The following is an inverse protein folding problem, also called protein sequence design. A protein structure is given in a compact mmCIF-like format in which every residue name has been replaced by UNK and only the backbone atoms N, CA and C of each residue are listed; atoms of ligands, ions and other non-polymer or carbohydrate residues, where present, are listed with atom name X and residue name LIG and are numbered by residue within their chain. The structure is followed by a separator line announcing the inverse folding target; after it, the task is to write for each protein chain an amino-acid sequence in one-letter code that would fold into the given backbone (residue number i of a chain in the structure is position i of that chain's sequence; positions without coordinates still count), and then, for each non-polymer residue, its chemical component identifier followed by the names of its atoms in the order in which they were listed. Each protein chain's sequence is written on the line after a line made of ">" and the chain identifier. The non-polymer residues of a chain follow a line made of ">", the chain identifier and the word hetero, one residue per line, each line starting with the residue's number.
data_IF_595382053532
#
_entry.id   IF_595382053532
#
_cell.length_a   1.000
_cell.length_b   1.000
_cell.length_c   1.000
_cell.angle_alpha   90.00
_cell.angle_beta   90.00
_cell.angle_gamma   90.00
#
_symmetry.space_group_name_H-M   'P 1'
#
loop_
_entity.id
_entity.type
_entity.pdbx_description
1 polymer ?
#
# COMPACT_ATOMS: atom_id res chain seq x y z
N UNK A 1 -21.63 13.14 80.77
CA UNK A 1 -20.79 13.68 79.77
C UNK A 1 -19.30 12.98 78.89
N UNK A 2 -19.58 12.81 77.61
CA UNK A 2 -18.79 12.39 76.42
C UNK A 2 -18.19 10.91 76.30
N UNK A 3 -18.57 9.94 75.56
CA UNK A 3 -18.20 9.09 75.34
C UNK A 3 -16.32 9.36 73.99
N UNK A 4 -15.81 8.57 74.38
CA UNK A 4 -14.80 8.41 73.34
C UNK A 4 -14.75 6.89 73.18
N UNK A 5 -14.83 6.19 71.47
CA UNK A 5 -14.98 5.36 70.74
C UNK A 5 -13.42 4.96 70.67
N UNK A 6 -12.94 3.57 71.20
CA UNK A 6 -12.15 3.03 70.70
C UNK A 6 -11.83 2.58 68.85
N UNK A 7 -11.22 3.19 68.54
CA UNK A 7 -10.48 2.91 66.83
C UNK A 7 -9.49 2.12 66.96
N UNK A 8 -9.47 1.08 67.14
CA UNK A 8 -8.06 0.03 66.16
C UNK A 8 -8.95 0.11 65.04
N UNK A 9 -8.42 0.05 63.78
CA UNK A 9 -8.49 0.25 62.28
C UNK A 9 -7.41 -0.70 62.22
N UNK A 10 -7.05 -1.94 62.61
CA UNK A 10 -5.90 -2.92 61.56
C UNK A 10 -6.24 -3.20 60.36
N UNK A 11 -5.89 -2.34 59.02
CA UNK A 11 -5.56 -2.81 57.87
C UNK A 11 -5.03 -2.23 57.04
N UNK A 12 -3.84 -2.71 57.58
CA UNK A 12 -2.51 -2.11 56.61
C UNK A 12 -2.02 -3.39 55.79
N UNK A 13 -2.13 -4.29 55.22
CA UNK A 13 -1.20 -5.00 54.69
C UNK A 13 -2.78 -5.79 53.34
N UNK A 14 -3.22 -5.12 52.24
CA UNK A 14 -3.41 -5.43 51.05
C UNK A 14 -2.83 -4.88 49.68
N UNK A 15 -1.82 -3.91 49.97
CA UNK A 15 -1.46 -3.48 48.58
C UNK A 15 -0.50 -3.27 48.06
N UNK A 16 -0.04 -4.60 48.16
CA UNK A 16 1.73 -4.77 48.08
C UNK A 16 1.67 -6.28 46.82
N UNK A 17 0.08 -6.59 46.24
CA UNK A 17 0.19 -7.76 45.59
C UNK A 17 0.01 -7.61 43.69
N UNK A 18 -0.23 -6.38 43.89
CA UNK A 18 -0.89 -5.71 42.36
C UNK A 18 0.13 -5.18 40.93
N UNK A 19 1.40 -4.62 41.79
CA UNK A 19 2.33 -4.35 40.99
C UNK A 19 3.24 -5.50 40.24
N UNK A 20 3.48 -6.37 40.80
CA UNK A 20 4.47 -7.28 39.85
C UNK A 20 3.39 -7.37 38.12
N UNK A 21 2.22 -7.48 38.10
CA UNK A 21 1.33 -7.97 36.83
C UNK A 21 1.28 -6.53 35.88
N UNK A 22 1.29 -5.46 36.32
CA UNK A 22 1.65 -4.61 35.10
C UNK A 22 2.95 -4.32 33.86
N UNK A 23 3.89 -5.14 34.85
CA UNK A 23 5.29 -4.81 34.32
C UNK A 23 5.38 -6.27 33.14
N UNK A 24 4.81 -7.10 33.01
CA UNK A 24 4.92 -8.19 32.40
C UNK A 24 3.99 -7.98 31.20
N UNK A 25 3.42 -6.94 31.13
CA UNK A 25 2.67 -6.48 29.61
C UNK A 25 3.19 -5.49 28.80
N UNK A 26 4.31 -4.79 28.93
CA UNK A 26 4.90 -4.35 28.09
C UNK A 26 6.00 -4.61 27.50
N UNK A 27 6.20 -5.76 27.45
CA UNK A 27 7.73 -6.44 26.11
C UNK A 27 6.98 -6.93 25.28
N UNK A 28 5.81 -6.63 24.41
CA UNK A 28 5.20 -6.97 23.57
C UNK A 28 4.98 -5.74 22.23
N UNK A 29 5.65 -4.74 22.51
CA UNK A 29 5.25 -4.26 21.32
C UNK A 29 6.57 -4.22 20.21
N UNK A 30 5.86 -5.30 19.33
CA UNK A 30 6.71 -5.66 18.07
C UNK A 30 6.59 -4.18 17.53
N UNK A 31 7.93 -4.02 16.77
CA UNK A 31 8.22 -2.61 16.01
C UNK A 31 7.21 -3.04 14.88
N UNK A 32 6.35 -1.86 14.46
CA UNK A 32 5.85 -2.22 13.71
C UNK A 32 6.64 -1.55 12.46
N UNK A 33 6.43 -2.53 11.84
CA UNK A 33 7.34 -2.64 10.35
C UNK A 33 6.92 -1.29 9.77
N UNK A 34 6.82 -0.17 9.19
CA UNK A 34 6.64 1.05 8.17
C UNK A 34 7.50 0.24 6.61
N UNK A 35 6.72 -0.97 5.72
CA UNK A 35 7.87 -1.42 4.60
C UNK A 35 6.72 -1.14 3.53
N UNK A 36 7.02 -0.89 2.46
CA UNK A 36 6.52 -1.27 1.08
C UNK A 36 7.02 -2.67 0.39
N UNK A 37 5.61 -3.45 0.47
CA UNK A 37 5.93 -4.79 0.39
C UNK A 37 5.12 -5.10 -1.18
N UNK A 38 5.40 -6.29 -1.75
CA UNK A 38 4.70 -6.78 -2.74
C UNK A 38 4.47 -7.97 -2.46
N UNK A 39 3.03 -8.87 -2.89
CA UNK A 39 2.73 -10.21 -2.50
C UNK A 39 2.68 -10.69 -4.23
N UNK A 40 3.51 -11.30 -4.84
CA UNK A 40 3.53 -12.08 -6.11
C UNK A 40 2.26 -13.25 -6.03
N UNK A 41 0.96 -13.36 -5.97
CA UNK A 41 -0.34 -14.38 -5.97
C UNK A 41 -0.07 -15.18 -7.04
N UNK A 42 0.63 -14.87 -8.11
CA UNK A 42 0.55 -15.43 -9.30
C UNK A 42 1.27 -17.18 -8.89
N UNK A 43 1.08 -18.31 -9.96
CA UNK A 43 2.06 -19.22 -10.13
C UNK A 43 3.71 -19.02 -10.51
N UNK A 44 3.65 -17.96 -11.31
CA UNK A 44 5.02 -17.94 -11.64
C UNK A 44 5.93 -16.91 -10.79
N UNK A 45 7.03 -17.15 -10.86
CA UNK A 45 7.90 -16.18 -11.07
C UNK A 45 7.84 -14.76 -11.38
N UNK A 46 7.98 -13.63 -10.78
CA UNK A 46 7.51 -12.07 -11.38
C UNK A 46 8.99 -11.59 -11.00
N UNK A 47 9.81 -10.93 -12.05
CA UNK A 47 11.05 -9.53 -11.89
C UNK A 47 9.64 -8.30 -11.28
N UNK A 48 10.55 -7.65 -10.22
CA UNK A 48 9.72 -6.39 -10.40
C UNK A 48 10.96 -5.27 -10.02
N UNK A 49 10.18 -4.34 -10.56
CA UNK A 49 10.85 -2.97 -10.57
C UNK A 49 10.46 -1.97 -9.85
N UNK A 50 11.01 -0.64 -8.75
CA UNK A 50 10.10 0.07 -8.15
C UNK A 50 11.07 1.52 -8.51
N UNK A 51 9.58 2.17 -8.48
CA UNK A 51 9.80 3.81 -8.94
C UNK A 51 9.00 4.24 -7.97
N UNK A 52 9.66 5.49 -7.54
CA UNK A 52 9.24 6.60 -6.29
C UNK A 52 9.85 7.80 -6.30
N UNK A 53 9.28 8.82 -5.43
CA UNK A 53 9.53 10.06 -5.43
C UNK A 53 10.31 10.38 -3.80
N UNK A 54 11.68 10.80 -3.98
CA UNK A 54 12.05 11.11 -2.48
C UNK A 54 12.21 12.49 -2.45
N UNK A 55 13.26 12.85 -1.64
CA UNK A 55 13.77 13.93 -1.19
C UNK A 55 14.59 14.53 -2.44
N UNK A 56 15.28 14.02 -2.88
CA UNK A 56 16.47 14.15 -3.87
C UNK A 56 15.83 13.94 -5.21
N UNK A 57 14.44 13.33 -5.70
CA UNK A 57 13.88 13.19 -7.00
C UNK A 57 13.28 11.94 -7.05
N UNK A 58 13.27 11.76 -8.40
CA UNK A 58 12.79 10.52 -8.54
C UNK A 58 14.08 9.45 -8.70
N UNK A 59 13.80 8.05 -8.23
CA UNK A 59 14.60 7.44 -8.53
C UNK A 59 13.84 6.15 -8.57
N UNK A 60 14.31 5.32 -9.69
CA UNK A 60 13.48 3.98 -10.26
C UNK A 60 14.94 2.84 -9.74
N UNK A 61 14.46 1.42 -9.00
CA UNK A 61 15.05 1.13 -8.96
C UNK A 61 14.78 -0.51 -9.28
N UNK A 62 15.40 -1.74 -9.63
CA UNK A 62 15.56 -2.86 -9.57
C UNK A 62 16.59 -4.00 -9.53
N UNK A 63 16.17 -5.22 -9.92
CA UNK A 63 15.09 -6.21 -10.23
C UNK A 63 14.95 -6.87 -9.29
N UNK A 64 13.47 -7.08 -8.63
CA UNK A 64 13.37 -7.97 -6.85
C UNK A 64 12.95 -9.08 -8.17
N UNK A 65 13.68 -10.29 -7.34
CA UNK A 65 13.06 -11.61 -7.47
C UNK A 65 12.22 -12.08 -6.68
N UNK A 66 10.74 -12.23 -7.38
CA UNK A 66 9.67 -12.85 -6.44
C UNK A 66 9.39 -14.14 -6.70
N UNK A 67 9.35 -15.02 -6.09
CA UNK A 67 8.83 -16.33 -6.18
C UNK A 67 7.28 -16.21 -6.13
N UNK A 68 6.51 -18.02 -6.91
CA UNK A 68 5.61 -17.72 -6.43
C UNK A 68 4.72 -17.95 -5.40
N UNK A 69 3.73 -17.20 -4.93
CA UNK A 69 3.04 -17.55 -3.74
C UNK A 69 3.41 -16.46 -2.29
N UNK A 70 4.33 -15.93 -2.95
CA UNK A 70 5.90 -15.19 -1.91
C UNK A 70 5.55 -13.92 -1.73
N UNK A 71 5.97 -13.21 -0.32
CA UNK A 71 5.86 -11.59 -0.36
C UNK A 71 7.26 -11.54 -0.01
N UNK A 72 7.57 -9.89 -0.75
CA UNK A 72 9.20 -9.37 -0.67
C UNK A 72 8.79 -8.22 0.09
N UNK A 73 9.60 -7.34 0.33
CA UNK A 73 9.95 -5.73 1.06
C UNK A 73 10.83 -5.22 0.04
N UNK A 74 10.59 -4.35 -0.75
CA UNK A 74 10.86 -3.42 -2.03
C UNK A 74 11.57 -2.33 -1.15
N UNK A 75 11.00 -2.04 -0.70
CA UNK A 75 11.80 -0.25 0.41
C UNK A 75 11.18 -0.35 1.92
N UNK A 76 11.91 -0.24 3.01
CA UNK A 76 11.83 -0.53 3.96
C UNK A 76 12.27 0.82 4.32
N UNK A 77 11.37 0.98 5.76
CA UNK A 77 11.02 2.14 6.45
C UNK A 77 10.01 2.70 6.05
N UNK A 78 9.45 3.88 6.63
CA UNK A 78 8.09 4.58 6.51
C UNK A 78 8.28 5.10 5.25
N UNK A 79 7.06 4.58 4.29
CA UNK A 79 6.57 5.76 3.25
C UNK A 79 6.54 7.19 3.53
N UNK A 80 7.15 7.91 2.68
CA UNK A 80 7.51 9.41 2.44
C UNK A 80 6.53 9.86 1.89
N UNK A 81 6.33 9.14 0.41
CA UNK A 81 5.65 9.42 -0.25
C UNK A 81 4.32 9.18 -0.61
N UNK A 82 3.16 9.20 -1.39
CA UNK A 82 1.39 9.09 -1.38
C UNK A 82 1.89 7.63 -2.88
N UNK A 83 2.20 7.94 -3.60
CA UNK A 83 2.73 7.50 -4.87
C UNK A 83 3.64 6.82 -5.40
N UNK A 84 3.42 5.16 -5.55
CA UNK A 84 5.03 4.60 -5.71
C UNK A 84 4.73 3.86 -7.36
N UNK A 85 5.15 3.59 -7.82
CA UNK A 85 4.94 3.08 -9.35
C UNK A 85 6.16 1.65 -9.56
N UNK A 86 5.01 1.15 -10.30
CA UNK A 86 6.02 -0.61 -10.42
C UNK A 86 5.53 -1.11 -11.84
N UNK A 87 6.79 -1.96 -11.97
CA UNK A 87 6.78 -2.40 -13.63
C UNK A 87 7.19 -4.00 -13.09
N UNK A 88 6.30 -4.96 -13.18
CA UNK A 88 6.45 -6.20 -13.48
C UNK A 88 6.55 -7.03 -14.27
N UNK A 89 7.21 -8.10 -14.43
CA UNK A 89 7.49 -9.21 -15.68
C UNK A 89 7.54 -10.83 -15.29
N UNK A 90 6.25 -11.59 -15.58
CA UNK A 90 5.89 -12.67 -15.60
C UNK A 90 7.24 -13.87 -16.29
N UNK A 91 8.32 -13.91 -15.66
CA UNK A 91 9.57 -14.66 -16.08
C UNK A 91 9.13 -16.35 -16.69
N UNK A 92 8.44 -16.76 -16.06
CA UNK A 92 7.98 -18.22 -16.48
C UNK A 92 6.74 -18.67 -17.35
N UNK A 93 5.68 -17.76 -17.64
CA UNK A 93 4.38 -17.44 -19.12
C UNK A 93 4.96 -16.51 -19.62
N UNK A 94 5.51 -15.38 -19.21
CA UNK A 94 5.36 -14.02 -19.74
C UNK A 94 4.51 -12.83 -19.59
N UNK A 95 4.60 -11.75 -19.98
CA UNK A 95 3.81 -11.11 -19.86
C UNK A 95 4.37 -10.10 -18.79
N UNK A 96 3.20 -8.71 -18.67
CA UNK A 96 4.03 -7.83 -17.92
C UNK A 96 2.90 -7.00 -17.34
N UNK A 97 2.86 -6.28 -16.19
CA UNK A 97 2.22 -5.09 -15.51
C UNK A 97 2.73 -3.87 -15.73
N UNK A 98 2.23 -3.55 -16.52
CA UNK A 98 2.72 -2.16 -17.29
C UNK A 98 1.65 -1.28 -16.73
N UNK A 99 1.70 0.36 -17.07
CA UNK A 99 1.24 1.60 -16.92
C UNK A 99 1.67 2.28 -17.94
N UNK A 100 1.30 3.71 -17.28
CA UNK A 100 0.99 4.96 -18.44
C UNK A 100 2.11 5.83 -18.40
N UNK A 101 2.63 5.97 -16.68
CA UNK A 101 4.18 6.38 -15.87
C UNK A 101 5.64 5.63 -16.04
N UNK A 102 5.76 6.43 -17.14
CA UNK A 102 7.69 6.12 -18.38
C UNK A 102 8.71 6.52 -17.47
N UNK A 103 9.26 5.69 -16.89
CA UNK A 103 10.13 5.71 -16.29
C UNK A 103 12.01 5.31 -16.73
N UNK A 104 12.68 5.14 -16.05
CA UNK A 104 14.03 4.69 -17.14
C UNK A 104 13.98 3.32 -16.11
N UNK A 105 14.27 1.99 -17.39
CA UNK A 105 15.24 1.06 -16.10
C UNK A 105 16.20 0.33 -17.49
N UNK A 106 16.97 -0.96 -16.54
CA UNK A 106 17.75 -1.76 -17.69
C UNK A 106 17.42 -3.11 -16.91
N UNK A 107 18.24 -4.11 -17.78
CA UNK A 107 18.00 -5.01 -17.92
C UNK A 107 18.74 -5.96 -16.78
N UNK A 108 19.18 -5.47 -16.46
CA UNK A 108 19.94 -6.18 -14.72
C UNK A 108 19.87 -5.49 -13.57
N UNK A 109 20.21 -6.14 -12.88
CA UNK A 109 19.86 -5.07 -11.68
C UNK A 109 20.36 -3.45 -11.70
N UNK A 110 19.29 -3.03 -10.98
CA UNK A 110 19.95 -1.13 -10.97
C UNK A 110 19.10 -0.12 -10.25
N UNK A 111 19.87 1.41 -9.80
CA UNK A 111 19.48 2.11 -9.27
C UNK A 111 19.25 3.83 -9.93
N UNK A 112 18.86 3.73 -10.35
CA UNK A 112 18.64 5.25 -11.60
C UNK A 112 18.16 6.45 -11.04
N UNK A 113 18.64 7.68 -10.64
CA UNK A 113 18.22 8.81 -10.33
C UNK A 113 18.06 9.10 -11.74
N UNK A 114 16.47 10.10 -11.53
CA UNK A 114 16.28 10.85 -13.04
C UNK A 114 14.92 10.01 -13.35
N UNK A 115 14.54 10.40 -14.29
CA UNK A 115 13.08 9.95 -15.25
C UNK A 115 13.48 10.35 -16.96
N UNK A 116 13.97 11.46 -16.90
CA UNK A 116 14.56 11.77 -18.46
C UNK A 116 15.49 11.40 -18.91
N UNK A 117 15.47 11.87 -20.20
CA UNK A 117 16.45 11.25 -21.37
C UNK A 117 16.70 9.77 -21.23
N UNK A 118 16.04 8.61 -20.63
CA UNK A 118 16.49 7.47 -20.66
C UNK A 118 17.20 6.47 -21.70
N UNK A 119 16.90 6.99 -23.25
CA UNK A 119 17.83 6.29 -24.18
C UNK A 119 19.04 6.93 -24.42
N UNK A 120 18.80 7.92 -24.07
CA UNK A 120 20.24 8.99 -24.90
C UNK A 120 21.34 8.65 -23.29
N UNK A 121 21.05 8.42 -22.67
CA UNK A 121 21.80 8.05 -20.90
C UNK A 121 21.83 6.32 -21.29
N UNK A 122 21.35 5.62 -21.81
CA UNK A 122 21.59 4.31 -22.32
C UNK A 122 21.10 3.56 -21.33
N UNK A 123 19.76 3.65 -21.05
CA UNK A 123 18.52 3.29 -20.65
C UNK A 123 17.60 2.75 -21.33
N UNK A 124 16.94 1.79 -20.95
CA UNK A 124 14.99 1.76 -21.23
C UNK A 124 14.40 2.64 -20.76
N UNK A 125 12.87 2.76 -21.63
CA UNK A 125 11.94 3.57 -20.89
C UNK A 125 10.90 2.66 -20.70
N UNK A 126 10.54 2.53 -19.53
CA UNK A 126 9.85 1.01 -19.42
C UNK A 126 8.59 2.14 -19.05
N UNK A 127 6.77 1.59 -19.11
CA UNK A 127 5.62 1.98 -18.06
C UNK A 127 5.57 1.37 -17.47
N UNK A 128 5.46 2.27 -16.44
CA UNK A 128 5.14 1.88 -14.66
C UNK A 128 3.55 2.23 -14.40
N UNK A 129 3.00 0.83 -13.53
CA UNK A 129 2.01 1.40 -12.55
C UNK A 129 1.98 2.20 -11.71
N UNK A 130 1.29 3.15 -11.65
CA UNK A 130 0.56 4.00 -10.13
C UNK A 130 -0.04 3.32 -9.12
N UNK A 131 0.53 2.88 -7.98
CA UNK A 131 0.05 2.75 -6.85
C UNK A 131 -0.23 4.14 -5.96
N UNK A 132 -1.66 4.02 -5.54
CA UNK A 132 -2.23 5.55 -4.26
C UNK A 132 -1.93 4.44 -3.33
N UNK A 133 -1.10 5.08 -2.33
CA UNK A 133 -1.32 4.33 -1.12
C UNK A 133 -2.03 4.89 0.07
N UNK A 134 -2.42 6.37 -0.63
CA UNK A 134 -3.33 6.72 0.39
C UNK A 134 -2.63 7.47 1.57
N UNK A 135 -1.00 7.82 1.82
CA UNK A 135 -0.18 8.60 2.44
C UNK A 135 -0.04 7.66 3.66
N UNK A 136 -0.08 6.04 3.56
CA UNK A 136 -0.24 4.98 4.31
C UNK A 136 1.49 4.90 4.55
N UNK A 137 1.91 4.63 5.88
CA UNK A 137 3.19 4.47 6.32
C UNK A 137 3.95 3.10 6.01
N UNK A 138 3.14 2.03 5.94
CA UNK A 138 3.00 1.31 4.98
C UNK A 138 2.18 0.79 3.79
N UNK A 139 2.87 -0.17 2.70
CA UNK A 139 2.09 -0.51 2.13
C UNK A 139 2.17 -1.95 1.20
N UNK A 140 1.04 -2.65 0.74
CA UNK A 140 1.57 -4.06 0.28
C UNK A 140 0.82 -4.20 -0.70
N UNK A 141 1.31 -4.34 -1.95
CA UNK A 141 0.69 -4.37 -3.78
C UNK A 141 0.58 -6.23 -3.37
N UNK A 142 -1.01 -6.38 -3.89
CA UNK A 142 -0.89 -7.86 -4.40
C UNK A 142 -0.95 -7.92 -6.26
N UNK A 143 0.22 -8.63 -6.59
CA UNK A 143 0.03 -9.36 -7.55
C UNK A 143 -0.83 -10.37 -8.18
N UNK A 144 -1.98 -10.45 -9.17
CA UNK A 144 -2.41 -11.50 -9.88
C UNK A 144 -2.38 -11.52 -10.86
N UNK A 145 -2.83 -13.08 -11.69
CA UNK A 145 -2.82 -13.31 -13.10
C UNK A 145 -3.14 -12.84 -14.14
N UNK A 146 -4.59 -11.63 -13.38
CA UNK A 146 -5.14 -10.88 -14.40
C UNK A 146 -4.68 -9.50 -14.22
N UNK A 147 -3.49 -8.95 -15.66
CA UNK A 147 -3.07 -7.99 -15.83
C UNK A 147 -4.13 -6.92 -15.88
N UNK A 148 -5.35 -6.97 -15.22
CA UNK A 148 -6.55 -5.75 -15.48
C UNK A 148 -6.33 -5.17 -14.09
N UNK A 149 -5.51 -3.95 -14.22
CA UNK A 149 -5.31 -2.89 -13.05
C UNK A 149 -6.46 -2.26 -12.82
N UNK A 150 -7.65 -3.16 -12.08
CA UNK A 150 -8.28 -2.14 -11.62
C UNK A 150 -8.18 -2.62 -9.85
N UNK A 151 -7.80 -0.73 -9.57
CA UNK A 151 -6.95 -0.88 -7.84
C UNK A 151 -8.86 -1.04 -7.25
N UNK A 152 -9.20 -1.57 -6.86
CA UNK A 152 -10.67 -1.99 -5.66
C UNK A 152 -9.64 -1.68 -4.53
N UNK A 153 -9.96 -0.67 -3.62
CA UNK A 153 -10.27 -0.64 -2.44
C UNK A 153 -10.71 -1.85 -2.06
N UNK A 154 -10.59 -2.49 -1.28
CA UNK A 154 -11.27 -3.73 -0.28
C UNK A 154 -11.65 -2.52 0.76
N UNK A 155 -12.86 -1.81 0.41
CA UNK A 155 -13.61 -1.29 1.47
C UNK A 155 -15.02 -2.25 1.45
N UNK A 156 -15.43 -2.61 3.21
CA UNK A 156 -16.41 -2.65 2.56
C UNK A 156 -18.25 -2.37 2.19
N UNK A 157 -18.73 -2.68 0.54
CA UNK A 157 -19.44 -1.84 0.21
C UNK A 157 -20.89 -1.97 0.94
N UNK A 158 -21.29 -0.88 1.86
CA UNK A 158 -22.49 -0.58 2.08
C UNK A 158 -23.19 -0.94 0.92
N UNK A 159 -24.67 -1.33 0.98
CA UNK A 159 -25.51 -1.49 -0.01
C UNK A 159 -26.01 -0.10 -0.18
N UNK A 160 -25.95 1.04 -0.56
CA UNK A 160 -26.36 2.24 -0.37
C UNK A 160 -28.27 2.21 -0.87
N UNK A 161 -29.12 3.14 -0.82
CA UNK A 161 -30.16 2.85 -1.37
C UNK A 161 -30.44 3.49 -2.87
N UNK A 162 -30.56 2.33 -3.62
CA UNK A 162 -30.87 3.39 -4.99
C UNK A 162 -31.84 4.49 -5.04
N UNK A 163 -30.99 5.30 -6.37
CA UNK A 163 -31.17 6.36 -6.87
C UNK A 163 -32.24 6.02 -7.91
N UNK A 164 -33.36 6.46 -8.28
CA UNK A 164 -34.33 6.10 -9.42
C UNK A 164 -33.68 6.97 -10.18
N UNK A 165 -33.90 6.49 -11.83
CA UNK A 165 -32.77 7.62 -12.98
C UNK A 165 -33.80 8.77 -12.78
N UNK A 166 -33.65 9.94 -13.46
CA UNK A 166 -34.02 11.06 -13.50
C UNK A 166 -34.75 11.00 -15.23
N UNK A 167 -35.59 10.78 -15.50
CA UNK A 167 -36.02 11.06 -17.24
C UNK A 167 -35.72 11.98 -17.25
N UNK A 168 -35.05 12.03 -18.75
CA UNK A 168 -34.66 13.14 -19.60
C UNK A 168 -36.24 13.80 -20.13
N UNK A 169 -36.66 14.95 -20.53
CA UNK A 169 -37.70 15.49 -21.07
C UNK A 169 -37.44 15.11 -23.12
N UNK A 170 -38.62 15.15 -22.97
CA UNK A 170 -38.13 14.55 -24.55
C UNK A 170 -38.41 16.24 -25.47
N UNK A 171 -37.74 16.61 -26.51
CA UNK A 171 -37.74 17.29 -27.31
C UNK A 171 -39.06 17.51 -28.25
N UNK A 172 -39.52 18.32 -28.35
CA UNK A 172 -40.55 18.81 -29.10
C UNK A 172 -40.66 18.75 -30.39
N UNK A 173 -41.43 18.00 -30.90
CA UNK A 173 -41.63 17.76 -32.30
C UNK A 173 -42.74 18.90 -32.99
N UNK A 174 -41.27 19.85 -34.06
CA UNK A 174 -41.95 20.92 -34.99
C UNK A 174 -41.73 20.68 -36.32
N UNK A 175 -43.16 20.44 -36.58
CA UNK A 175 -43.78 19.93 -38.79
C UNK A 175 -44.52 21.30 -39.26
N UNK A 176 -43.69 21.31 -39.70
CA UNK A 176 -44.45 21.68 -41.64
C UNK A 176 -44.20 22.90 -42.07
N UNK A 177 -43.65 22.86 -43.00
CA UNK A 177 -44.17 23.72 -44.85
C UNK A 177 -43.67 25.29 -44.73
N UNK A 178 -43.76 25.82 -45.91
CA UNK A 178 -44.55 25.75 -46.79
C UNK A 178 -44.68 24.53 -48.16
#
# INVERSE_FOLDING_TARGET
>A
MRSFPAWHSASRRLACLLVPAVLLLVASAHPARADFRLCNNTGSRVGVALGYKDADGWTTEGWWNISARSCETLLRGALVARYYYIYAVDYDRGGEWSGKAYMCSREKEFTIRGTENCLARGYDRTGFFEVDTGEQRSWTVQLTETAEQTPSPLGPRLPGPGRPPLMMPTPPAEGGKP
#
